data_IF_183799060390
#
_entry.id   IF_183799060390
#
_cell.length_a   1.000
_cell.length_b   1.000
_cell.length_c   1.000
_cell.angle_alpha   90.00
_cell.angle_beta   90.00
_cell.angle_gamma   90.00
#
_symmetry.space_group_name_H-M   'P 1'
#
loop_
_entity.id
_entity.type
_entity.pdbx_description
1 polymer ?
#
# COMPACT_ATOMS: atom_id res chain seq x y z
N UNK A 1 -4.11 28.54 4.18
CA UNK A 1 -5.34 27.61 3.37
C UNK A 1 -5.43 26.07 3.87
N UNK A 2 -5.18 25.67 4.67
CA UNK A 2 -5.50 24.46 5.30
C UNK A 2 -6.39 23.61 4.38
N UNK A 3 -6.15 22.01 4.06
CA UNK A 3 -7.47 21.15 4.02
C UNK A 3 -7.88 21.03 5.43
N UNK A 4 -9.52 20.52 4.64
CA UNK A 4 -10.29 20.39 5.84
C UNK A 4 -10.44 19.11 5.65
N UNK A 5 -11.38 18.46 7.14
CA UNK A 5 -11.57 17.24 7.14
C UNK A 5 -12.37 16.35 6.01
N UNK A 6 -13.19 17.22 5.42
CA UNK A 6 -13.93 16.44 3.99
C UNK A 6 -13.11 16.41 2.56
N UNK A 7 -12.30 17.37 2.23
CA UNK A 7 -11.28 17.07 1.41
C UNK A 7 -10.16 16.00 1.73
N UNK A 8 -9.66 15.92 3.00
CA UNK A 8 -8.77 14.78 3.44
C UNK A 8 -9.79 13.34 3.32
N UNK A 9 -10.35 13.23 3.67
CA UNK A 9 -11.47 12.24 3.92
C UNK A 9 -11.81 11.69 2.31
N UNK A 10 -11.87 13.27 1.34
CA UNK A 10 -12.67 12.76 0.01
C UNK A 10 -11.29 12.03 -0.39
N UNK A 11 -10.29 12.78 -0.30
CA UNK A 11 -8.67 12.18 -1.51
C UNK A 11 -8.60 11.08 -0.93
N UNK A 12 -8.45 10.77 0.79
CA UNK A 12 -8.09 9.28 1.13
C UNK A 12 -9.02 8.17 0.39
N UNK A 13 -10.23 8.35 0.21
CA UNK A 13 -11.39 7.73 -0.18
C UNK A 13 -11.09 7.54 -1.69
N UNK A 14 -10.65 8.41 -2.64
CA UNK A 14 -10.19 8.20 -3.98
C UNK A 14 -8.87 7.44 -4.02
N UNK A 15 -7.98 7.77 -2.80
CA UNK A 15 -6.65 6.55 -3.18
C UNK A 15 -7.36 4.92 -3.20
N UNK A 16 -8.10 4.81 -1.70
CA UNK A 16 -8.23 3.30 -1.33
C UNK A 16 -9.28 3.02 -2.96
N UNK A 17 -10.34 3.54 -3.36
CA UNK A 17 -10.83 3.22 -4.49
C UNK A 17 -10.18 2.75 -5.70
N UNK A 18 -8.88 3.65 -5.99
CA UNK A 18 -7.88 3.08 -7.37
C UNK A 18 -7.08 2.38 -6.90
N UNK A 19 -6.89 1.93 -5.59
CA UNK A 19 -5.93 0.53 -5.27
C UNK A 19 -7.01 -0.49 -5.53
N UNK A 20 -8.05 -0.62 -4.42
CA UNK A 20 -8.85 -1.86 -4.56
C UNK A 20 -9.57 -2.18 -5.94
N UNK A 21 -9.41 -1.07 -7.11
CA UNK A 21 -10.66 -1.47 -8.07
C UNK A 21 -9.57 -1.87 -9.47
N UNK A 22 -8.23 -2.45 -8.92
CA UNK A 22 -7.11 -2.81 -9.46
C UNK A 22 -7.93 -4.72 -9.72
N UNK A 23 -9.31 -4.65 -8.85
CA UNK A 23 -9.42 -6.00 -9.33
C UNK A 23 -10.99 -5.70 -9.08
N UNK A 24 -11.37 -6.25 -10.40
CA UNK A 24 -12.89 -6.10 -10.30
C UNK A 24 -13.88 -7.09 -10.05
N UNK A 25 -14.42 -7.54 -9.12
CA UNK A 25 -15.82 -8.57 -8.61
C UNK A 25 -16.87 -8.41 -8.95
N UNK A 26 -16.78 -9.27 -9.84
CA UNK A 26 -18.17 -8.56 -11.08
C UNK A 26 -19.60 -9.55 -10.18
N UNK A 27 -20.53 -9.37 -10.41
CA UNK A 27 -21.70 -9.23 -9.39
C UNK A 27 -22.51 -10.41 -10.14
N UNK A 28 -23.13 -12.07 -9.26
CA UNK A 28 -23.81 -12.50 -10.54
C UNK A 28 -24.97 -11.95 -10.62
N UNK A 29 -26.44 -12.47 -11.52
CA UNK A 29 -27.31 -12.00 -11.94
C UNK A 29 -28.15 -11.50 -11.04
N UNK A 30 -28.41 -12.29 -10.05
CA UNK A 30 -29.29 -12.18 -8.36
C UNK A 30 -28.31 -11.99 -7.68
N UNK A 31 -27.83 -10.72 -6.53
CA UNK A 31 -27.10 -10.38 -5.96
C UNK A 31 -27.55 -11.06 -4.16
N UNK A 32 -26.73 -11.82 -3.87
CA UNK A 32 -27.13 -12.41 -2.56
C UNK A 32 -26.13 -12.12 -1.42
N UNK A 33 -27.06 -12.57 -0.29
CA UNK A 33 -25.95 -11.71 1.13
C UNK A 33 -24.96 -12.77 0.87
N UNK A 34 -25.09 -14.31 0.89
CA UNK A 34 -23.43 -14.57 0.61
C UNK A 34 -22.55 -13.95 -0.92
N UNK A 35 -22.97 -13.36 -1.84
CA UNK A 35 -21.86 -12.58 -3.08
C UNK A 35 -21.45 -11.47 -1.92
N UNK A 36 -22.47 -10.57 -1.37
CA UNK A 36 -22.15 -9.49 -0.60
C UNK A 36 -21.47 -9.56 0.38
N UNK A 37 -21.12 -10.76 1.80
CA UNK A 37 -20.19 -11.08 2.18
C UNK A 37 -18.96 -11.74 1.80
N UNK A 38 -19.39 -12.68 0.54
CA UNK A 38 -17.54 -12.64 0.11
C UNK A 38 -17.17 -11.63 -0.73
N UNK A 39 -17.72 -10.49 -1.44
CA UNK A 39 -16.69 -9.58 -1.81
C UNK A 39 -16.49 -8.18 -0.29
N UNK A 40 -17.16 -8.38 0.38
CA UNK A 40 -16.74 -7.74 1.96
C UNK A 40 -15.60 -8.27 2.39
N UNK A 41 -15.72 -9.63 2.43
CA UNK A 41 -14.34 -10.26 2.87
C UNK A 41 -13.08 -10.07 2.39
N UNK A 42 -13.37 -10.16 0.45
CA UNK A 42 -11.91 -10.23 -0.87
C UNK A 42 -12.10 -8.18 -0.52
N UNK A 43 -12.86 -7.57 -0.54
CA UNK A 43 -11.98 -6.23 -0.62
C UNK A 43 -11.55 -5.95 1.01
N UNK A 44 -12.14 -6.06 2.13
CA UNK A 44 -11.29 -6.39 3.62
C UNK A 44 -10.02 -6.78 3.56
N UNK A 45 -9.50 -7.78 2.61
CA UNK A 45 -8.10 -8.88 2.82
C UNK A 45 -7.24 -8.45 1.59
N UNK A 46 -7.89 -7.70 0.66
CA UNK A 46 -7.63 -6.65 -0.04
C UNK A 46 -6.29 -5.41 0.41
N UNK A 47 -7.32 -5.18 1.06
CA UNK A 47 -7.43 -3.39 2.22
C UNK A 47 -5.78 -4.24 3.18
N UNK A 48 -6.16 -5.36 3.46
CA UNK A 48 -4.83 -5.88 4.98
C UNK A 48 -3.86 -6.19 3.65
N UNK A 49 -3.58 -6.35 2.85
CA UNK A 49 -2.56 -6.70 1.91
C UNK A 49 -1.88 -5.52 1.57
N UNK A 50 -2.52 -4.35 1.55
CA UNK A 50 -1.99 -3.28 0.76
C UNK A 50 -1.44 -2.31 2.32
N UNK A 51 -1.22 -2.95 3.53
CA UNK A 51 -0.98 -2.04 4.77
C UNK A 51 0.81 -2.38 4.79
N UNK A 52 1.24 -3.36 4.33
CA UNK A 52 2.69 -3.47 4.75
C UNK A 52 3.43 -4.04 3.52
N UNK A 53 4.87 -3.58 3.03
CA UNK A 53 5.72 -3.06 4.04
C UNK A 53 5.16 -1.55 4.18
N UNK A 54 5.19 -0.67 5.12
CA UNK A 54 5.10 0.74 5.03
C UNK A 54 6.26 1.30 4.61
N UNK A 55 6.39 2.79 4.22
CA UNK A 55 7.14 3.33 3.83
C UNK A 55 7.56 4.36 4.99
N UNK A 56 9.55 4.41 5.11
CA UNK A 56 9.83 4.97 6.37
C UNK A 56 10.77 6.36 5.25
N UNK A 57 10.53 6.30 4.37
CA UNK A 57 11.17 7.14 3.52
C UNK A 57 9.92 8.39 3.17
N UNK A 58 10.64 10.13 3.07
CA UNK A 58 9.61 11.19 3.12
C UNK A 58 10.41 11.76 2.01
N UNK A 59 9.81 13.22 2.07
CA UNK A 59 9.74 13.67 0.41
C UNK A 59 10.71 15.13 1.60
N UNK A 60 12.05 15.50 1.09
CA UNK A 60 12.79 16.72 1.62
C UNK A 60 12.24 18.29 0.45
N UNK A 61 12.82 19.26 0.99
CA UNK A 61 12.70 20.39 0.73
C UNK A 61 12.98 20.81 -0.74
N UNK A 62 13.96 19.71 -1.32
CA UNK A 62 14.04 20.05 -2.70
C UNK A 62 13.49 18.87 -3.22
N UNK A 63 12.48 18.24 -3.44
CA UNK A 63 11.27 17.28 -3.48
C UNK A 63 12.40 16.04 -4.09
N UNK A 64 12.98 15.56 -3.04
CA UNK A 64 14.08 14.31 -3.60
C UNK A 64 13.42 13.51 -2.29
N UNK A 65 12.98 12.04 -2.67
CA UNK A 65 12.44 10.96 -1.34
C UNK A 65 13.97 10.81 -0.87
N UNK A 66 14.08 10.82 0.57
CA UNK A 66 15.30 10.71 1.80
C UNK A 66 14.72 9.57 2.83
N UNK A 67 15.42 8.88 3.62
CA UNK A 67 14.85 8.38 4.07
C UNK A 67 16.24 8.43 5.61
N UNK A 68 15.40 8.25 7.14
CA UNK A 68 16.40 8.41 8.16
C UNK A 68 16.55 6.19 8.25
N UNK A 69 18.05 6.38 8.43
CA UNK A 69 17.64 4.53 8.21
C UNK A 69 18.13 4.36 9.65
N UNK A 70 17.16 3.23 10.36
CA UNK A 70 17.34 2.35 11.17
C UNK A 70 18.78 1.29 11.28
N UNK A 71 19.10 1.30 9.96
CA UNK A 71 19.87 0.04 10.02
C UNK A 71 21.86 0.96 10.00
N UNK A 72 21.73 2.58 9.57
CA UNK A 72 23.10 2.78 9.56
C UNK A 72 23.24 3.21 11.33
N UNK A 73 24.12 3.15 11.82
CA UNK A 73 25.07 2.65 13.12
C UNK A 73 25.22 4.26 13.32
N UNK A 74 25.30 5.27 12.79
CA UNK A 74 25.41 6.52 12.70
C UNK A 74 24.36 7.55 12.65
N UNK A 75 23.43 6.94 12.29
CA UNK A 75 21.84 7.15 12.02
C UNK A 75 21.60 8.49 11.27
N UNK A 76 22.14 8.22 10.17
CA UNK A 76 21.98 9.29 9.10
C UNK A 76 20.63 8.91 8.37
N UNK A 77 20.34 10.58 7.39
CA UNK A 77 19.51 10.38 6.32
C UNK A 77 20.14 10.12 5.10
N UNK A 78 19.56 9.54 4.51
CA UNK A 78 19.97 8.45 3.18
C UNK A 78 19.22 9.12 2.19
N UNK A 79 20.05 9.49 0.45
CA UNK A 79 18.39 9.69 -0.61
C UNK A 79 18.33 8.31 -0.82
N UNK A 80 16.74 8.22 -1.55
CA UNK A 80 15.91 7.34 -1.81
C UNK A 80 14.78 6.71 -1.29
N UNK A 81 14.10 5.41 -1.72
CA UNK A 81 13.27 4.84 -0.89
C UNK A 81 13.39 4.01 0.23
N UNK A 82 12.18 3.84 1.44
CA UNK A 82 13.26 2.64 2.14
C UNK A 82 11.72 2.59 3.24
N UNK A 83 11.68 1.01 2.97
CA UNK A 83 10.31 0.46 3.53
C UNK A 83 10.83 -0.21 4.86
N UNK A 84 9.61 -0.69 5.73
CA UNK A 84 9.68 -1.29 7.19
C UNK A 84 8.24 -2.13 7.38
N UNK A 85 9.06 -2.86 8.35
CA UNK A 85 7.66 -3.57 9.10
C UNK A 85 7.05 -5.06 8.27
N UNK A 86 7.79 -5.31 7.68
CA UNK A 86 7.46 -6.79 7.16
C UNK A 86 8.68 -7.68 7.45
N UNK A 87 7.52 -9.00 8.05
CA UNK A 87 8.60 -10.35 7.98
C UNK A 87 8.27 -10.77 6.10
N UNK A 88 9.94 -10.83 5.58
CA UNK A 88 9.69 -12.03 4.16
C UNK A 88 8.90 -13.42 4.38
N UNK A 89 9.83 -13.87 5.40
CA UNK A 89 8.90 -15.39 5.81
C UNK A 89 7.89 -15.57 5.74
N UNK A 90 6.54 -14.52 6.31
CA UNK A 90 5.06 -14.90 5.98
C UNK A 90 5.12 -14.21 4.25
N UNK A 91 5.74 -13.08 4.07
CA UNK A 91 5.27 -12.57 3.29
C UNK A 91 5.29 -12.79 1.38
N UNK A 92 5.98 -13.54 1.35
CA UNK A 92 6.98 -14.07 0.45
C UNK A 92 5.96 -15.21 -0.28
N UNK A 93 4.96 -15.64 0.23
CA UNK A 93 3.98 -16.83 0.34
C UNK A 93 2.64 -16.13 -1.22
N UNK A 94 2.90 -14.86 -0.58
CA UNK A 94 1.41 -14.68 -1.33
C UNK A 94 1.59 -13.16 -1.45
N UNK A 95 1.85 -12.28 -0.63
CA UNK A 95 1.67 -10.57 -0.71
C UNK A 95 2.79 -10.16 -1.94
N UNK A 96 3.99 -10.44 -1.67
CA UNK A 96 4.79 -10.24 -3.07
C UNK A 96 4.47 -10.67 -4.06
N UNK A 97 4.39 -12.27 -4.87
CA UNK A 97 3.37 -12.73 -5.61
C UNK A 97 1.93 -11.80 -5.95
N UNK A 98 1.07 -10.74 -5.00
CA UNK A 98 0.01 -10.33 -5.45
C UNK A 98 0.49 -9.00 -5.97
N UNK A 99 1.52 -8.52 -5.42
CA UNK A 99 2.03 -7.11 -5.94
C UNK A 99 2.66 -7.10 -7.00
N UNK A 100 3.53 -8.46 -7.71
CA UNK A 100 4.31 -8.19 -8.10
C UNK A 100 2.86 -8.14 -9.63
N UNK A 101 2.10 -8.69 -9.59
CA UNK A 101 0.56 -9.15 -10.02
C UNK A 101 0.07 -7.73 -10.60
N UNK A 102 -0.39 -7.27 -9.11
CA UNK A 102 -1.24 -6.40 -9.40
C UNK A 102 -0.70 -4.78 -9.06
N UNK A 103 0.51 -4.63 -8.09
CA UNK A 103 1.14 -3.48 -7.72
C UNK A 103 2.59 -3.41 -8.37
N UNK A 104 2.70 -3.63 -9.67
CA UNK A 104 4.06 -4.13 -10.16
C UNK A 104 5.24 -2.44 -9.89
N UNK A 105 4.63 -1.40 -9.89
CA UNK A 105 4.84 -0.16 -9.77
C UNK A 105 5.45 0.38 -8.14
N UNK A 106 4.56 -0.42 -7.31
CA UNK A 106 4.72 -0.36 -5.63
C UNK A 106 5.47 -1.90 -4.85
N UNK A 107 5.99 -2.42 -5.95
CA UNK A 107 6.90 -3.84 -5.52
C UNK A 107 8.09 -2.86 -5.81
N UNK A 108 8.10 -2.42 -6.98
CA UNK A 108 9.12 -1.42 -7.55
C UNK A 108 9.98 -0.78 -6.48
N UNK A 109 9.38 -0.07 -6.37
CA UNK A 109 9.74 1.18 -5.15
C UNK A 109 9.88 0.30 -3.70
N UNK A 110 9.27 -0.88 -3.23
CA UNK A 110 9.60 -1.80 -1.88
C UNK A 110 10.62 -2.26 -2.37
N UNK A 111 10.92 -2.71 -3.59
CA UNK A 111 12.41 -3.84 -3.19
C UNK A 111 13.86 -3.07 -3.60
N UNK A 112 13.43 -1.72 -4.04
CA UNK A 112 14.47 -0.31 -3.92
C UNK A 112 14.49 -0.19 -2.71
N UNK A 113 13.77 -0.26 -1.96
CA UNK A 113 14.02 0.65 -0.42
C UNK A 113 14.25 -0.93 0.59
N UNK A 114 14.67 -2.24 0.16
CA UNK A 114 15.22 -3.02 1.08
C UNK A 114 16.45 -3.44 0.55
#
# INVERSE_FOLDING_TARGET
>A
NGLNFDSIYSNAKNIWNKLLKRVDVLPPSIVTEEYTRHVTIFYSSLYRALMFPRRLDEVNANGQVVHYSPYDPHGETHPGPLCTDNGFWDTFRTVYPMLSLLYPDYLGDIIQGW
#
